data_IF_168878107574
#
_entry.id   IF_168878107574
#
_cell.length_a   1.000
_cell.length_b   1.000
_cell.length_c   1.000
_cell.angle_alpha   90.00
_cell.angle_beta   90.00
_cell.angle_gamma   90.00
#
_symmetry.space_group_name_H-M   'P 1'
#
loop_
_entity.id
_entity.type
_entity.pdbx_description
1 polymer ?
#
# COMPACT_ATOMS: atom_id res chain seq x y z
N UNK A 1 43.31 -15.62 62.35
CA UNK A 1 41.89 -16.22 61.12
C UNK A 1 41.42 -14.94 60.59
N UNK A 2 41.49 -15.09 59.26
CA UNK A 2 41.72 -13.90 58.70
C UNK A 2 40.01 -13.87 57.51
N UNK A 3 40.18 -12.44 58.36
CA UNK A 3 38.78 -11.69 57.53
C UNK A 3 38.74 -11.53 56.13
N UNK A 4 38.14 -11.87 55.22
CA UNK A 4 37.89 -11.54 53.74
C UNK A 4 37.04 -10.33 53.87
N UNK A 5 37.90 -9.13 53.39
CA UNK A 5 36.89 -7.90 53.03
C UNK A 5 36.30 -8.29 51.36
N UNK A 6 35.33 -8.65 51.43
CA UNK A 6 34.66 -8.24 49.83
C UNK A 6 34.63 -6.91 49.08
N UNK A 7 35.38 -6.43 48.37
CA UNK A 7 35.25 -5.11 47.85
C UNK A 7 34.55 -5.40 46.75
N UNK A 8 33.36 -4.69 46.72
CA UNK A 8 32.68 -4.44 45.48
C UNK A 8 33.17 -3.53 44.73
N UNK A 9 33.55 -3.46 43.87
CA UNK A 9 34.10 -2.64 42.75
C UNK A 9 32.93 -2.61 41.85
N UNK A 10 32.01 -1.61 42.56
CA UNK A 10 30.78 -1.01 41.16
C UNK A 10 31.74 -0.49 40.14
N UNK A 11 31.44 -1.26 39.01
CA UNK A 11 31.79 -0.73 38.28
C UNK A 11 30.31 -0.28 37.31
N UNK A 12 31.05 1.39 37.62
CA UNK A 12 29.96 2.45 36.97
C UNK A 12 29.90 2.50 35.79
N UNK A 13 29.34 1.50 34.68
CA UNK A 13 29.42 1.53 33.30
C UNK A 13 28.56 3.02 33.21
N UNK A 14 29.53 4.40 32.89
CA UNK A 14 28.96 5.21 31.94
C UNK A 14 28.65 4.78 31.02
N UNK A 15 26.56 4.19 30.79
CA UNK A 15 26.20 4.59 29.43
C UNK A 15 26.54 5.81 28.89
N UNK A 16 27.74 6.35 28.25
CA UNK A 16 27.35 7.64 26.96
C UNK A 16 26.03 7.62 26.69
N UNK A 17 25.18 7.71 27.30
CA UNK A 17 23.44 7.93 26.97
C UNK A 17 24.16 9.09 25.87
N UNK A 18 24.28 9.20 24.29
CA UNK A 18 23.89 9.97 22.92
C UNK A 18 22.79 10.85 23.35
N UNK A 19 22.78 11.61 23.86
CA UNK A 19 21.57 12.92 23.65
C UNK A 19 20.88 12.94 22.85
N UNK A 20 19.89 11.77 22.36
CA UNK A 20 18.74 12.17 20.90
C UNK A 20 18.49 13.23 21.57
N UNK A 21 18.75 14.66 21.16
CA UNK A 21 17.73 15.82 21.35
C UNK A 21 16.50 15.78 20.57
N UNK A 22 15.55 14.82 21.06
CA UNK A 22 14.15 15.11 20.06
C UNK A 22 13.90 16.83 20.23
N UNK A 23 13.94 17.01 19.22
CA UNK A 23 13.03 18.76 19.13
C UNK A 23 11.79 18.14 18.49
N UNK A 24 11.13 18.43 19.74
CA UNK A 24 9.56 18.72 19.12
C UNK A 24 9.35 19.90 18.05
N UNK A 25 9.37 19.72 16.91
CA UNK A 25 9.10 20.81 16.16
C UNK A 25 7.52 20.99 16.62
N UNK A 26 7.04 22.03 17.43
CA UNK A 26 5.94 22.13 17.40
C UNK A 26 5.16 22.41 16.05
N UNK A 27 4.16 21.41 16.00
CA UNK A 27 3.29 21.34 14.24
C UNK A 27 2.82 22.47 14.31
N UNK A 28 3.76 23.54 13.68
CA UNK A 28 2.62 24.53 13.45
C UNK A 28 1.37 24.43 12.72
N UNK A 29 0.55 25.42 13.23
CA UNK A 29 -1.21 25.20 12.71
C UNK A 29 -1.12 25.82 11.02
N UNK A 30 0.19 25.12 10.20
CA UNK A 30 0.34 25.79 8.89
C UNK A 30 -0.91 25.23 7.94
N UNK A 31 -1.47 26.70 7.37
CA UNK A 31 -2.79 25.74 6.42
C UNK A 31 -1.52 25.18 5.42
N UNK A 32 -2.37 23.76 4.88
CA UNK A 32 -1.85 23.55 3.55
C UNK A 32 -2.43 24.33 2.60
N UNK A 33 -1.10 24.03 1.48
CA UNK A 33 -1.29 25.03 0.29
C UNK A 33 -1.27 23.87 -0.69
N UNK A 34 -1.94 24.16 -2.40
CA UNK A 34 -1.42 23.84 -3.38
C UNK A 34 -0.38 24.02 -4.36
N UNK A 35 0.02 23.09 -4.57
CA UNK A 35 1.38 23.26 -5.69
C UNK A 35 1.29 22.96 -6.43
N UNK A 36 0.81 23.28 -7.84
CA UNK A 36 0.91 22.62 -8.95
C UNK A 36 2.46 22.05 -9.21
N UNK A 37 3.07 20.82 -9.65
CA UNK A 37 3.94 20.39 -10.35
C UNK A 37 4.23 20.33 -11.62
N UNK A 38 5.39 21.12 -12.49
CA UNK A 38 5.07 19.84 -13.83
C UNK A 38 5.68 18.69 -14.05
N UNK A 39 5.13 17.78 -13.54
CA UNK A 39 5.82 16.46 -13.74
C UNK A 39 5.25 15.41 -14.92
N UNK A 40 5.81 14.68 -15.70
CA UNK A 40 4.90 14.21 -16.95
C UNK A 40 5.84 12.98 -17.18
N UNK A 41 5.41 12.30 -17.95
CA UNK A 41 5.87 11.09 -18.85
C UNK A 41 6.14 10.19 -18.16
N UNK A 42 5.09 9.39 -16.97
CA UNK A 42 5.09 8.49 -15.90
C UNK A 42 3.73 7.61 -15.92
N UNK A 43 4.29 6.48 -16.07
CA UNK A 43 3.07 5.74 -15.71
C UNK A 43 2.83 4.52 -14.64
N UNK A 44 3.96 4.84 -14.01
CA UNK A 44 4.37 4.82 -12.48
C UNK A 44 4.34 5.05 -11.14
N UNK A 45 3.89 5.10 -10.25
CA UNK A 45 3.84 6.05 -8.97
C UNK A 45 4.24 5.11 -7.55
N UNK A 46 5.12 5.94 -7.30
CA UNK A 46 5.85 4.98 -6.26
C UNK A 46 5.97 6.23 -5.00
N UNK A 47 5.46 6.08 -3.76
CA UNK A 47 4.99 6.72 -2.47
C UNK A 47 5.52 5.78 -1.41
N UNK A 48 6.58 6.72 -1.10
CA UNK A 48 7.68 6.05 0.28
C UNK A 48 7.18 7.29 1.53
N UNK A 49 5.81 7.56 1.73
CA UNK A 49 5.39 8.00 2.73
C UNK A 49 4.14 8.40 3.31
N UNK A 50 3.59 8.67 3.95
CA UNK A 50 1.81 8.79 4.23
C UNK A 50 1.30 9.52 3.89
N UNK A 51 1.74 10.32 2.48
CA UNK A 51 1.14 11.05 1.22
C UNK A 51 -0.39 10.39 0.73
N UNK A 52 -1.44 11.12 0.92
CA UNK A 52 -2.54 9.96 -0.37
C UNK A 52 -2.54 10.37 -1.40
N UNK A 53 -2.91 9.60 -1.91
CA UNK A 53 -2.70 9.92 -3.39
C UNK A 53 -4.05 9.51 -4.28
N UNK A 54 -4.95 10.58 -4.81
CA UNK A 54 -5.42 10.44 -6.02
C UNK A 54 -5.62 10.85 -7.22
N UNK A 55 -5.73 9.30 -7.70
CA UNK A 55 -5.19 9.15 -9.54
C UNK A 55 -6.70 9.52 -10.21
N UNK A 56 -6.55 10.27 -11.35
CA UNK A 56 -7.65 10.37 -12.51
C UNK A 56 -7.00 9.85 -13.85
N UNK A 57 -7.24 8.79 -14.00
CA UNK A 57 -6.79 8.46 -15.67
C UNK A 57 -7.37 9.84 -16.42
N UNK A 58 -6.63 10.28 -17.39
CA UNK A 58 -7.02 11.39 -18.61
C UNK A 58 -5.97 11.63 -19.34
N UNK A 59 -6.08 12.07 -20.59
CA UNK A 59 -5.32 12.17 -21.68
C UNK A 59 -4.17 13.16 -21.38
N UNK A 60 -4.00 14.06 -20.57
CA UNK A 60 -3.12 15.22 -19.90
C UNK A 60 -2.59 14.69 -18.73
N UNK A 61 -1.71 15.46 -18.18
CA UNK A 61 -0.33 15.00 -17.04
C UNK A 61 -0.84 16.43 -16.20
N UNK A 62 -1.23 16.27 -14.77
CA UNK A 62 -1.73 17.26 -13.85
C UNK A 62 -1.19 16.66 -12.42
N UNK A 63 -0.24 17.43 -11.76
CA UNK A 63 -0.11 16.90 -10.05
C UNK A 63 0.19 18.00 -9.61
N UNK A 64 -0.67 18.16 -8.78
CA UNK A 64 -1.21 18.88 -7.53
C UNK A 64 -1.02 18.12 -6.29
N UNK A 65 0.22 18.96 -5.71
CA UNK A 65 0.07 18.37 -3.90
C UNK A 65 -0.47 19.44 -3.22
N UNK A 66 -1.40 18.76 -2.16
CA UNK A 66 -2.18 19.83 -0.94
C UNK A 66 -1.57 19.56 0.11
N UNK A 67 -0.37 20.18 0.83
CA UNK A 67 0.35 19.94 1.63
C UNK A 67 1.04 21.22 2.99
N UNK A 68 1.34 21.21 3.90
CA UNK A 68 1.77 22.09 4.43
C UNK A 68 2.95 22.66 3.79
N UNK A 69 3.58 24.18 3.92
CA UNK A 69 4.82 23.91 3.66
C UNK A 69 5.96 23.25 4.04
N UNK A 70 6.33 23.25 5.00
CA UNK A 70 7.42 22.06 5.96
C UNK A 70 6.89 21.16 5.29
N UNK A 71 5.83 20.39 5.45
CA UNK A 71 5.48 18.90 4.31
C UNK A 71 6.47 18.95 2.87
N UNK A 72 6.08 20.11 2.25
CA UNK A 72 6.84 20.45 0.96
C UNK A 72 7.71 20.65 0.98
N UNK A 73 8.71 21.03 1.85
CA UNK A 73 10.15 21.43 2.28
C UNK A 73 10.81 20.09 2.31
N UNK A 74 10.48 19.75 3.36
CA UNK A 74 10.71 17.66 3.85
C UNK A 74 10.88 17.30 2.87
N UNK A 75 10.25 16.84 1.68
CA UNK A 75 9.69 15.88 0.88
C UNK A 75 10.35 16.38 -0.25
N UNK A 76 10.19 15.21 -1.47
CA UNK A 76 10.89 15.52 -2.72
C UNK A 76 9.58 14.63 -3.58
N UNK A 77 9.14 15.13 -4.93
CA UNK A 77 8.29 14.76 -5.57
C UNK A 77 9.21 15.12 -7.19
N UNK A 78 9.53 13.81 -7.71
CA UNK A 78 10.21 13.84 -9.23
C UNK A 78 9.42 12.89 -10.15
N UNK A 79 9.48 13.14 -11.47
CA UNK A 79 9.34 12.05 -12.38
C UNK A 79 10.28 12.21 -12.94
N UNK A 80 10.92 11.04 -13.33
CA UNK A 80 11.95 10.26 -14.28
C UNK A 80 11.82 8.59 -14.28
N UNK A 81 12.57 8.37 -15.62
CA UNK A 81 12.06 6.64 -16.52
C UNK A 81 11.14 6.08 -16.14
N UNK A 82 9.76 7.23 -16.35
CA UNK A 82 8.49 6.62 -16.19
C UNK A 82 7.58 6.41 -14.90
N UNK A 83 8.59 6.71 -14.05
CA UNK A 83 7.97 7.02 -12.65
C UNK A 83 7.75 8.45 -12.06
N UNK A 84 7.20 8.45 -11.27
CA UNK A 84 6.33 9.23 -10.41
C UNK A 84 6.78 9.20 -8.86
N UNK A 85 7.45 9.40 -8.26
CA UNK A 85 8.29 9.48 -6.63
C UNK A 85 8.47 10.58 -5.47
N UNK A 86 7.83 9.40 -4.77
CA UNK A 86 7.79 10.45 -3.56
C UNK A 86 8.44 10.02 -2.66
N UNK A 87 9.40 10.62 -1.90
CA UNK A 87 10.05 10.41 -0.76
C UNK A 87 10.12 11.56 0.17
N UNK A 88 10.60 11.06 1.48
CA UNK A 88 11.31 12.27 2.20
C UNK A 88 12.75 12.43 1.98
N UNK A 89 13.25 13.77 2.11
CA UNK A 89 14.98 13.82 1.83
C UNK A 89 15.45 13.32 3.16
N UNK A 90 16.54 12.87 2.52
CA UNK A 90 17.70 12.33 4.14
C UNK A 90 17.65 13.66 4.36
N UNK A 91 17.82 14.17 5.61
CA UNK A 91 18.87 14.99 6.33
C UNK A 91 20.45 14.79 6.39
N UNK A 92 21.28 15.35 6.24
CA UNK A 92 22.53 15.89 6.17
C UNK A 92 22.63 14.97 7.54
N UNK A 93 23.03 13.84 8.08
CA UNK A 93 24.04 13.77 8.93
C UNK A 93 25.00 14.70 9.67
N UNK A 94 24.86 15.86 10.61
CA UNK A 94 25.36 16.18 11.23
C UNK A 94 26.60 15.94 12.26
N UNK A 95 27.73 15.64 12.41
CA UNK A 95 28.63 15.18 12.86
C UNK A 95 28.55 14.34 14.41
N UNK A 96 27.90 13.38 14.64
CA UNK A 96 27.65 13.36 16.00
C UNK A 96 26.54 13.44 16.47
N UNK A 97 25.00 13.87 15.83
CA UNK A 97 24.05 13.72 16.71
C UNK A 97 22.95 13.13 15.44
N UNK A 98 22.19 12.20 15.89
CA UNK A 98 20.97 11.70 15.12
C UNK A 98 20.02 12.51 15.71
N UNK A 99 19.53 13.39 15.33
CA UNK A 99 17.92 14.45 14.97
C UNK A 99 17.23 13.43 14.33
N UNK A 100 16.30 12.65 15.14
CA UNK A 100 14.93 12.20 15.13
C UNK A 100 13.98 12.63 15.24
N UNK A 101 13.36 13.62 13.71
CA UNK A 101 12.70 14.20 13.03
C UNK A 101 11.23 13.24 13.08
N UNK A 102 10.63 13.25 13.94
CA UNK A 102 9.15 12.64 14.02
C UNK A 102 8.35 13.73 13.45
N UNK A 103 8.09 13.56 12.56
CA UNK A 103 6.80 14.55 12.06
C UNK A 103 5.97 14.02 12.92
N UNK A 104 4.62 14.23 13.64
CA UNK A 104 4.04 13.66 13.69
C UNK A 104 2.47 13.65 12.87
N UNK A 105 2.83 14.24 11.46
CA UNK A 105 1.71 14.06 10.92
C UNK A 105 1.91 14.24 9.13
N UNK A 106 2.33 13.38 9.25
CA UNK A 106 2.39 12.49 7.46
C UNK A 106 1.19 12.98 6.67
N UNK A 107 0.26 12.76 7.44
CA UNK A 107 -1.14 12.58 7.41
C UNK A 107 -2.00 13.53 6.99
N UNK A 108 -1.44 14.60 6.81
CA UNK A 108 -2.24 16.04 5.66
C UNK A 108 -1.89 16.12 4.42
N UNK A 109 -0.79 15.49 4.22
CA UNK A 109 -0.84 15.30 2.35
C UNK A 109 -1.42 14.63 1.16
N UNK A 110 -1.74 15.61 0.25
CA UNK A 110 -2.77 14.67 -0.88
C UNK A 110 -2.05 15.59 -1.99
N UNK A 111 -1.73 14.28 -2.44
CA UNK A 111 -1.55 14.39 -4.13
C UNK A 111 -2.10 13.72 -5.38
N UNK A 112 -3.02 14.86 -5.78
CA UNK A 112 -3.68 14.73 -6.94
C UNK A 112 -3.12 14.18 -8.28
N UNK A 113 -3.33 13.30 -9.03
CA UNK A 113 -2.68 12.79 -10.22
C UNK A 113 -3.58 12.90 -11.35
N UNK A 114 -3.51 13.30 -12.43
CA UNK A 114 -3.96 12.94 -13.44
C UNK A 114 -2.71 12.51 -14.65
N UNK A 115 -2.86 11.44 -15.31
CA UNK A 115 -1.89 10.75 -16.37
C UNK A 115 -3.23 9.97 -17.09
N UNK A 116 -2.51 9.79 -18.34
CA UNK A 116 -2.72 8.68 -19.71
C UNK A 116 -2.90 7.67 -19.39
N UNK A 117 -2.23 7.17 -18.68
CA UNK A 117 -2.03 5.25 -18.10
C UNK A 117 -1.31 5.76 -17.16
N UNK A 118 -1.74 4.20 -16.22
CA UNK A 118 -1.15 3.45 -14.90
C UNK A 118 -0.82 2.19 -15.10
N UNK A 119 0.38 1.94 -14.97
CA UNK A 119 0.93 0.41 -15.20
C UNK A 119 1.31 -0.12 -13.73
N UNK A 120 1.67 0.86 -13.07
CA UNK A 120 2.09 0.30 -11.44
C UNK A 120 1.76 1.17 -10.42
N UNK A 121 1.47 0.95 -8.99
CA UNK A 121 1.89 1.68 -8.04
C UNK A 121 2.60 1.18 -6.98
N UNK A 122 3.19 1.61 -6.35
CA UNK A 122 4.01 0.96 -5.18
C UNK A 122 3.42 1.81 -3.83
N UNK A 123 2.89 1.22 -2.97
CA UNK A 123 3.50 2.42 -1.52
C UNK A 123 3.98 1.49 -0.28
N UNK A 124 4.63 2.26 0.51
CA UNK A 124 5.64 1.74 1.49
C UNK A 124 5.39 2.64 2.63
N UNK A 125 4.38 2.50 2.84
CA UNK A 125 4.01 3.24 4.37
C UNK A 125 2.45 3.38 4.56
N UNK A 126 1.62 4.50 5.22
CA UNK A 126 0.49 4.93 5.18
C UNK A 126 -0.44 5.24 4.97
N UNK A 127 0.17 5.65 3.45
CA UNK A 127 -0.95 6.88 2.83
C UNK A 127 -1.42 5.55 1.37
N UNK A 128 -2.70 6.26 1.18
CA UNK A 128 -3.99 5.77 0.88
C UNK A 128 -3.83 5.72 -0.78
N UNK A 129 -4.25 4.91 -1.61
CA UNK A 129 -4.24 5.13 -2.98
C UNK A 129 -6.07 5.46 -3.35
N UNK A 130 -6.41 6.18 -3.88
CA UNK A 130 -8.10 6.49 -4.76
C UNK A 130 -7.88 6.71 -5.99
N UNK A 131 -8.53 5.42 -6.44
CA UNK A 131 -8.79 5.97 -8.18
C UNK A 131 -9.87 6.59 -8.67
N UNK A 132 -9.61 7.92 -8.80
CA UNK A 132 -11.05 8.45 -8.98
C UNK A 132 -12.16 8.32 -10.00
N UNK A 133 -11.33 7.65 -11.17
CA UNK A 133 -11.60 7.42 -12.29
C UNK A 133 -11.78 5.78 -12.36
N UNK A 134 -12.08 5.88 -13.59
CA UNK A 134 -12.42 3.69 -14.18
C UNK A 134 -10.55 3.92 -14.67
N UNK A 135 -9.96 2.49 -14.66
CA UNK A 135 -8.78 2.63 -15.03
C UNK A 135 -8.68 1.48 -16.19
N UNK A 136 -7.83 1.81 -17.59
CA UNK A 136 -8.10 0.90 -18.11
C UNK A 136 -6.41 1.21 -19.14
N UNK A 137 -6.08 -0.13 -19.39
CA UNK A 137 -4.81 0.00 -19.56
C UNK A 137 -4.42 -1.91 -20.45
N UNK A 138 -2.98 -1.92 -20.35
CA UNK A 138 -2.33 -3.20 -20.70
C UNK A 138 -2.38 -3.81 -19.74
N UNK A 139 -1.68 -3.77 -18.53
CA UNK A 139 -1.44 -4.20 -17.15
C UNK A 139 -1.89 -3.37 -16.00
N UNK A 140 -2.16 -4.16 -14.76
CA UNK A 140 -1.80 -2.62 -13.34
C UNK A 140 -1.10 -3.78 -12.19
N UNK A 141 -0.35 -3.62 -12.12
CA UNK A 141 0.52 -3.89 -10.80
C UNK A 141 0.21 -3.01 -9.45
N UNK A 142 -0.26 -3.28 -8.38
CA UNK A 142 -0.49 -2.66 -7.48
C UNK A 142 0.11 -3.41 -6.05
N UNK A 143 1.19 -2.79 -5.24
CA UNK A 143 1.95 -3.02 -4.49
C UNK A 143 1.65 -2.25 -2.90
N UNK A 144 1.16 -2.95 -1.74
CA UNK A 144 1.11 -2.04 -0.58
C UNK A 144 2.28 -2.81 0.42
N UNK A 145 2.98 -2.11 1.25
CA UNK A 145 3.81 -2.81 2.49
C UNK A 145 3.62 -1.53 3.21
N UNK A 146 2.60 -1.72 3.94
CA UNK A 146 1.97 -0.60 5.09
C UNK A 146 0.82 -0.91 5.67
N UNK A 147 0.10 0.12 5.88
CA UNK A 147 -0.84 0.27 6.68
C UNK A 147 -2.60 1.51 5.76
N UNK A 148 -2.06 1.41 4.42
CA UNK A 148 -2.38 2.31 3.33
C UNK A 148 -3.19 1.58 2.65
N UNK A 149 -4.37 1.56 2.48
CA UNK A 149 -5.56 1.43 1.92
C UNK A 149 -5.90 1.60 0.47
N UNK A 150 -6.32 1.30 -0.45
CA UNK A 150 -6.24 1.09 -1.89
C UNK A 150 -7.57 0.52 -2.41
N UNK A 151 -8.48 1.76 -2.86
CA UNK A 151 -9.97 2.10 -3.61
C UNK A 151 -9.91 2.23 -4.93
N UNK A 152 -10.18 1.42 -5.85
CA UNK A 152 -10.75 1.74 -7.34
C UNK A 152 -11.86 1.45 -7.90
N UNK A 153 -12.47 2.40 -8.34
CA UNK A 153 -13.24 2.37 -8.87
C UNK A 153 -12.90 1.10 -10.50
N UNK A 154 -13.49 0.95 -11.22
CA UNK A 154 -13.70 -0.13 -12.32
C UNK A 154 -12.32 -0.08 -12.88
N UNK A 155 -11.86 -1.02 -13.43
CA UNK A 155 -10.64 -1.48 -14.09
C UNK A 155 -10.85 -2.82 -15.20
N UNK A 156 -10.06 -2.11 -16.67
CA UNK A 156 -10.51 -2.81 -17.46
C UNK A 156 -8.90 -3.02 -18.22
N UNK A 157 -9.04 -4.11 -17.91
CA UNK A 157 -7.28 -4.68 -18.84
C UNK A 157 -7.12 -5.19 -19.72
N UNK A 158 -6.39 -5.23 -20.63
CA UNK A 158 -6.12 -6.62 -22.21
C UNK A 158 -5.22 -7.37 -21.50
N UNK A 159 -4.35 -7.16 -20.59
CA UNK A 159 -3.39 -8.37 -19.84
C UNK A 159 -3.84 -8.80 -18.58
N UNK A 160 -3.32 -8.65 -17.26
CA UNK A 160 -3.14 -9.17 -16.19
C UNK A 160 -3.42 -7.87 -14.92
N UNK A 161 -3.80 -8.24 -14.04
CA UNK A 161 -3.80 -7.44 -12.89
C UNK A 161 -3.56 -8.11 -11.74
N UNK A 162 -2.50 -7.49 -11.25
CA UNK A 162 -1.88 -8.05 -9.86
C UNK A 162 -1.96 -7.08 -8.67
N UNK A 163 -2.06 -7.37 -7.18
CA UNK A 163 -1.70 -7.38 -6.06
C UNK A 163 -1.41 -7.44 -5.23
N UNK A 164 -0.86 -6.75 -4.71
CA UNK A 164 0.53 -7.72 -3.28
C UNK A 164 -0.01 -6.80 -1.98
N UNK A 165 -0.11 -7.38 -0.71
CA UNK A 165 -0.29 -6.21 0.58
C UNK A 165 0.53 -7.16 1.31
N UNK A 166 1.74 -6.59 2.10
CA UNK A 166 2.29 -6.75 2.97
C UNK A 166 2.22 -6.03 4.12
N UNK A 167 1.02 -6.39 4.94
CA UNK A 167 0.72 -5.16 6.07
C UNK A 167 -0.79 -5.18 6.39
N UNK A 168 -1.37 -4.59 6.97
CA UNK A 168 -2.65 -4.35 7.18
C UNK A 168 -3.63 -3.56 6.11
N UNK A 169 -3.38 -3.09 5.17
CA UNK A 169 -4.07 -2.40 4.59
C UNK A 169 -5.02 -3.35 3.91
N UNK A 170 -6.00 -2.64 3.45
CA UNK A 170 -7.36 -3.38 2.30
C UNK A 170 -6.92 -2.80 0.81
N UNK A 171 -8.00 -3.80 0.53
CA UNK A 171 -8.16 -3.33 -1.10
C UNK A 171 -9.82 -3.53 -1.11
N UNK A 172 -10.35 -2.26 -1.87
CA UNK A 172 -11.48 -2.27 -2.35
C UNK A 172 -11.86 -1.71 -3.88
N UNK A 173 -12.32 -2.83 -4.35
CA UNK A 173 -12.14 -2.58 -5.98
C UNK A 173 -13.88 -2.79 -6.26
N UNK A 174 -14.29 -2.01 -7.46
CA UNK A 174 -15.31 -1.98 -8.30
C UNK A 174 -15.17 -3.67 -8.99
N UNK A 175 -15.69 -3.47 -10.13
CA UNK A 175 -15.50 -4.25 -11.32
C UNK A 175 -14.24 -4.71 -11.70
N UNK A 176 -12.91 -5.74 -11.51
CA UNK A 176 -12.07 -5.80 -12.56
C UNK A 176 -12.73 -6.82 -13.57
N UNK A 177 -12.24 -6.26 -15.12
CA UNK A 177 -12.40 -7.01 -16.13
C UNK A 177 -10.62 -7.12 -16.46
N UNK A 178 -10.17 -8.15 -16.71
CA UNK A 178 -8.35 -8.32 -17.16
C UNK A 178 -8.39 -9.84 -17.28
N UNK A 179 -7.36 -10.48 -18.29
CA UNK A 179 -7.52 -11.36 -18.99
C UNK A 179 -6.72 -12.47 -17.38
N UNK A 180 -6.12 -11.99 -16.28
CA UNK A 180 -5.77 -12.85 -15.21
C UNK A 180 -5.95 -11.84 -13.80
N UNK A 181 -6.05 -12.38 -13.08
CA UNK A 181 -6.44 -11.61 -11.35
C UNK A 181 -5.19 -12.20 -10.34
N UNK A 182 -4.40 -11.54 -10.13
CA UNK A 182 -3.68 -12.39 -8.71
C UNK A 182 -3.75 -11.19 -7.91
N UNK A 183 -4.04 -12.10 -6.64
CA UNK A 183 -4.11 -11.43 -5.05
C UNK A 183 -3.20 -11.59 -4.54
N UNK A 184 -2.58 -11.30 -3.22
CA UNK A 184 -1.34 -12.03 -2.78
C UNK A 184 -1.73 -10.59 -1.38
N UNK A 185 -2.27 -11.71 0.09
CA UNK A 185 -1.97 -11.08 1.23
C UNK A 185 -2.09 -11.74 2.70
N UNK A 186 -0.38 -10.71 2.69
CA UNK A 186 0.63 -10.93 3.46
C UNK A 186 0.41 -10.43 5.11
N UNK A 187 -0.13 -10.60 6.32
CA UNK A 187 -0.93 -9.72 7.05
C UNK A 187 -1.92 -9.89 7.44
N UNK A 188 -2.40 -9.00 7.79
CA UNK A 188 -4.07 -8.92 8.37
C UNK A 188 -4.92 -7.80 7.07
N UNK A 189 -4.66 -7.17 6.46
CA UNK A 189 -5.46 -6.71 5.36
C UNK A 189 -6.80 -7.38 4.39
N UNK A 190 -7.60 -6.91 4.00
CA UNK A 190 -8.84 -7.19 3.42
C UNK A 190 -9.00 -7.17 2.00
N UNK A 191 -9.55 -7.89 1.31
CA UNK A 191 -9.94 -7.89 -0.04
C UNK A 191 -11.29 -7.95 -0.21
N UNK A 192 -11.55 -6.63 -1.21
CA UNK A 192 -13.40 -6.84 -1.30
C UNK A 192 -13.21 -6.14 -2.90
N UNK A 193 -13.49 -7.29 -4.13
CA UNK A 193 -13.39 -7.44 -5.20
C UNK A 193 -14.45 -7.86 -6.46
N UNK A 194 -15.14 -7.38 -7.06
CA UNK A 194 -15.69 -7.72 -8.32
C UNK A 194 -15.17 -8.53 -9.52
N UNK A 195 -15.17 -9.52 -10.49
CA UNK A 195 -14.23 -9.86 -11.57
C UNK A 195 -15.07 -10.15 -11.90
N UNK A 196 -15.20 -9.59 -13.63
CA UNK A 196 -15.81 -10.10 -14.80
C UNK A 196 -14.89 -10.54 -15.87
N UNK A 197 -15.28 -11.75 -16.12
CA UNK A 197 -14.89 -12.16 -17.59
C UNK A 197 -13.46 -12.75 -17.12
N UNK A 198 -12.70 -12.91 -16.41
CA UNK A 198 -11.24 -12.94 -15.52
C UNK A 198 -11.06 -14.70 -15.79
N UNK A 199 -10.30 -14.65 -16.94
CA UNK A 199 -9.96 -16.29 -16.96
C UNK A 199 -9.15 -17.12 -15.64
N UNK A 200 -8.74 -16.22 -15.42
CA UNK A 200 -7.78 -16.94 -14.31
C UNK A 200 -7.67 -16.12 -12.77
N UNK A 201 -8.34 -16.45 -11.96
CA UNK A 201 -8.26 -15.96 -10.26
C UNK A 201 -7.04 -16.72 -9.67
N UNK A 202 -6.43 -16.07 -9.09
CA UNK A 202 -5.80 -16.47 -7.99
C UNK A 202 -5.89 -15.81 -6.61
N UNK A 203 -6.01 -15.97 -5.26
CA UNK A 203 -6.04 -15.41 -4.07
C UNK A 203 -4.80 -16.38 -3.53
N UNK A 204 -4.34 -15.64 -2.60
CA UNK A 204 -3.47 -16.23 -1.54
C UNK A 204 -3.38 -15.34 -0.49
N UNK A 205 -3.59 -15.85 0.84
CA UNK A 205 -3.77 -15.17 2.30
C UNK A 205 -3.16 -15.93 3.01
N UNK A 206 -1.80 -15.11 3.29
CA UNK A 206 -1.03 -15.71 4.26
C UNK A 206 -1.27 -14.55 6.29
N UNK A 207 -1.87 -15.10 6.68
CA UNK A 207 -1.63 -14.67 8.19
C UNK A 207 -3.54 -14.05 8.57
N UNK A 208 -4.26 -13.16 8.63
CA UNK A 208 -5.78 -13.46 9.36
C UNK A 208 -6.64 -12.27 8.27
N UNK A 209 -6.35 -12.16 7.22
CA UNK A 209 -6.74 -11.01 6.19
C UNK A 209 -7.95 -11.85 5.65
N UNK A 210 -8.89 -11.19 5.61
CA UNK A 210 -10.04 -12.03 4.75
C UNK A 210 -10.39 -11.49 3.00
N UNK A 211 -11.31 -12.38 2.64
CA UNK A 211 -11.63 -11.99 1.46
C UNK A 211 -12.76 -12.13 0.92
N UNK A 212 -13.40 -11.46 0.23
CA UNK A 212 -15.32 -11.49 -0.75
C UNK A 212 -14.53 -11.03 -2.39
N UNK A 213 -14.75 -12.35 -2.76
CA UNK A 213 -15.06 -11.91 -4.42
C UNK A 213 -16.33 -12.19 -5.27
N UNK A 214 -16.31 -12.14 -5.79
CA UNK A 214 -17.61 -12.25 -6.20
C UNK A 214 -17.32 -11.77 -7.89
N UNK A 215 -17.67 -13.59 -8.34
CA UNK A 215 -17.34 -13.38 -9.93
C UNK A 215 -18.23 -13.44 -11.07
N UNK A 216 -18.47 -13.00 -12.21
CA UNK A 216 -19.46 -12.92 -12.77
C UNK A 216 -18.76 -13.40 -14.59
N UNK A 217 -19.32 -14.88 -14.38
CA UNK A 217 -18.72 -15.51 -15.40
C UNK A 217 -17.14 -15.88 -15.70
N UNK A 218 -16.59 -15.94 -14.76
CA UNK A 218 -15.40 -16.11 -14.90
C UNK A 218 -14.59 -17.82 -15.08
N UNK A 219 -13.40 -17.67 -15.56
CA UNK A 219 -13.05 -19.31 -15.64
C UNK A 219 -12.77 -19.84 -14.43
N UNK A 220 -11.11 -19.81 -14.01
CA UNK A 220 -10.24 -20.95 -12.97
C UNK A 220 -9.88 -19.61 -12.39
N UNK A 221 -10.60 -20.47 -10.79
CA UNK A 221 -9.79 -19.71 -9.70
C UNK A 221 -9.31 -20.78 -8.99
N UNK A 222 -8.27 -20.75 -8.01
CA UNK A 222 -6.94 -21.11 -7.09
C UNK A 222 -7.65 -20.04 -5.91
N UNK A 223 -7.83 -20.48 -5.10
CA UNK A 223 -7.65 -19.84 -3.54
C UNK A 223 -7.21 -20.45 -2.54
N UNK A 224 -5.97 -19.75 -1.81
CA UNK A 224 -5.43 -20.53 -0.98
C UNK A 224 -5.25 -20.27 0.43
N UNK A 225 -5.21 -20.34 1.57
CA UNK A 225 -5.57 -19.63 2.89
C UNK A 225 -4.31 -20.32 3.79
N UNK A 226 -3.20 -19.82 4.08
CA UNK A 226 -2.49 -19.88 5.14
C UNK A 226 -2.46 -18.72 6.15
N UNK A 227 -3.52 -19.70 7.38
CA UNK A 227 -3.70 -18.61 8.67
C UNK A 227 -5.22 -18.98 9.11
N UNK A 228 -5.83 -17.43 9.95
CA UNK A 228 -7.05 -17.84 9.96
C UNK A 228 -7.88 -16.78 9.80
N UNK A 229 -7.79 -16.27 8.40
CA UNK A 229 -8.33 -15.46 7.49
C UNK A 229 -9.88 -16.23 6.91
N UNK A 230 -10.60 -15.60 6.61
CA UNK A 230 -12.25 -16.29 6.19
C UNK A 230 -11.97 -15.73 4.47
N UNK A 231 -12.49 -16.54 3.46
CA UNK A 231 -12.86 -16.13 1.77
C UNK A 231 -13.93 -16.33 1.73
N UNK A 232 -14.87 -15.66 1.39
CA UNK A 232 -16.59 -15.57 1.10
C UNK A 232 -16.44 -15.48 -0.52
N UNK A 233 -17.06 -16.52 -1.52
CA UNK A 233 -16.99 -16.47 -3.05
C UNK A 233 -18.44 -16.60 -3.21
N UNK A 234 -18.83 -15.39 -4.15
CA UNK A 234 -20.12 -15.34 -4.95
C UNK A 234 -20.17 -15.72 -6.21
N UNK A 235 -20.76 -15.67 -7.09
CA UNK A 235 -21.69 -15.83 -8.65
C UNK A 235 -21.28 -16.88 -9.24
N UNK A 236 -20.31 -16.69 -10.56
CA UNK A 236 -20.42 -17.86 -11.42
C UNK A 236 -18.80 -18.01 -11.98
N UNK A 237 -18.07 -19.34 -11.41
CA UNK A 237 -17.33 -19.47 -12.11
C UNK A 237 -16.99 -20.76 -12.80
N UNK A 238 -16.26 -21.35 -13.56
CA UNK A 238 -16.40 -22.35 -14.73
C UNK A 238 -15.79 -23.67 -13.48
N UNK A 239 -14.57 -23.35 -12.96
CA UNK A 239 -14.00 -24.18 -12.04
C UNK A 239 -12.56 -23.60 -10.85
N UNK A 240 -13.20 -24.33 -9.83
CA UNK A 240 -12.49 -23.85 -7.87
C UNK A 240 -11.38 -24.73 -7.46
N UNK A 241 -10.25 -24.60 -7.70
CA UNK A 241 -9.12 -24.89 -6.35
C UNK A 241 -9.36 -24.61 -5.26
N UNK A 242 -9.15 -25.20 -4.17
CA UNK A 242 -9.32 -24.34 -2.80
C UNK A 242 -8.60 -25.05 -1.82
N UNK A 243 -7.41 -24.38 -0.76
CA UNK A 243 -6.91 -25.04 -0.05
C UNK A 243 -6.96 -24.22 0.80
N UNK A 244 -6.72 -24.77 2.37
CA UNK A 244 -7.09 -24.01 3.58
C UNK A 244 -5.58 -24.46 4.51
N UNK A 245 -4.61 -24.01 5.17
CA UNK A 245 -3.65 -24.46 6.35
C UNK A 245 -3.65 -23.79 7.28
N UNK A 246 -4.23 -24.09 8.31
CA UNK A 246 -4.51 -23.53 9.22
C UNK A 246 -5.92 -23.23 9.65
N UNK A 247 -6.51 -22.17 10.95
CA UNK A 247 -8.28 -22.33 11.01
C UNK A 247 -8.79 -21.12 10.59
N UNK A 248 -8.35 -20.56 9.10
CA UNK A 248 -9.28 -20.11 8.23
C UNK A 248 -10.26 -21.16 7.34
N UNK A 249 -10.96 -20.43 6.59
CA UNK A 249 -12.25 -21.14 5.91
C UNK A 249 -12.61 -20.17 4.65
N UNK A 250 -12.92 -21.02 3.49
CA UNK A 250 -13.55 -21.23 2.44
C UNK A 250 -15.01 -20.81 1.83
N UNK A 251 -15.92 -20.18 1.81
CA UNK A 251 -17.35 -20.14 1.77
C UNK A 251 -17.22 -19.98 0.42
N UNK A 252 -17.97 -20.91 0.13
CA UNK A 252 -18.58 -21.19 -1.26
C UNK A 252 -20.15 -21.35 -1.40
N UNK A 253 -21.28 -21.04 -0.48
CA UNK A 253 -22.61 -21.55 -0.65
C UNK A 253 -23.38 -20.45 -1.55
N UNK A 254 -22.50 -19.21 -2.10
CA UNK A 254 -23.33 -18.42 -3.29
C UNK A 254 -22.74 -18.67 -4.29
N UNK A 255 -21.59 -19.60 -4.28
CA UNK A 255 -21.18 -19.52 -5.30
C UNK A 255 -21.54 -20.88 -6.80
N UNK A 256 -21.97 -20.61 -7.85
CA UNK A 256 -22.40 -21.46 -8.70
C UNK A 256 -21.26 -22.13 -9.82
N UNK A 257 -20.79 -23.05 -9.98
CA UNK A 257 -19.61 -23.66 -10.87
C UNK A 257 -20.06 -23.87 -11.83
N UNK A 258 -19.70 -23.58 -13.07
CA UNK A 258 -20.58 -23.94 -14.62
C UNK A 258 -20.06 -25.66 -14.83
N UNK A 259 -20.81 -26.44 -15.35
CA UNK A 259 -20.59 -27.42 -15.90
C UNK A 259 -19.66 -27.58 -17.35
#
# INVERSE_FOLDING_TARGET
MKKLAFLFIALVTILSISACRIEKTDVSNEPAKSYTLNLRDFQSIKNYTGCDIHFTQSNTYKVVLKATPSWYASHTITSNYGELVLVQKEERKQKGITVLHINASDDDAELWISAPSLAAVSIAGSGDFYADSNITGKGLEMSIAGSGDCKLKNVTLTGDFYYIIAGSGDIETGTIQARNASFSISGSGDIESKLAKVKTTKLTIAGSGDGTLAFDHCGYADISISGSGEVSLSGTLQSLDKSVSGAGDIDTDRLTLGK
#
